data_IF_727883611337
#
_entry.id   IF_727883611337
#
_cell.length_a   1.000
_cell.length_b   1.000
_cell.length_c   1.000
_cell.angle_alpha   90.00
_cell.angle_beta   90.00
_cell.angle_gamma   90.00
#
_symmetry.space_group_name_H-M   'P 1'
#
loop_
_entity.id
_entity.type
_entity.pdbx_description
1 polymer ?
#
# COMPACT_ATOMS: atom_id res chain seq x y z
N UNK A 1 20.67 37.36 -50.78
CA UNK A 1 21.06 35.86 -49.65
C UNK A 1 20.24 36.29 -48.98
N UNK A 2 18.97 35.20 -48.13
CA UNK A 2 17.99 35.44 -47.85
C UNK A 2 18.20 34.74 -46.33
N UNK A 3 17.97 35.39 -45.21
CA UNK A 3 18.75 35.03 -43.67
C UNK A 3 17.39 33.56 -43.40
N UNK A 4 17.93 32.74 -43.42
CA UNK A 4 16.67 31.18 -42.80
C UNK A 4 16.17 31.49 -41.53
N UNK A 5 15.35 32.36 -40.93
CA UNK A 5 14.63 31.91 -39.53
C UNK A 5 14.16 30.29 -39.09
N UNK A 6 15.61 29.86 -38.24
CA UNK A 6 15.35 28.49 -38.04
C UNK A 6 14.15 28.85 -36.47
N UNK A 7 13.05 27.68 -37.15
CA UNK A 7 12.06 27.81 -35.65
C UNK A 7 12.62 26.65 -34.88
N UNK A 8 12.84 26.43 -34.22
CA UNK A 8 12.82 25.38 -33.08
C UNK A 8 11.68 25.42 -32.61
N UNK A 9 10.86 24.18 -32.92
CA UNK A 9 9.41 24.01 -31.93
C UNK A 9 10.17 22.98 -30.88
N UNK A 10 9.61 23.17 -29.49
CA UNK A 10 10.12 22.48 -28.44
C UNK A 10 8.49 21.46 -28.25
N UNK A 11 9.17 20.22 -28.11
CA UNK A 11 7.76 19.26 -28.11
C UNK A 11 7.37 19.36 -26.59
N UNK A 12 5.50 19.99 -26.74
CA UNK A 12 4.70 20.09 -25.97
C UNK A 12 4.84 19.36 -24.56
N UNK A 13 5.44 19.26 -23.35
CA UNK A 13 4.94 18.95 -22.42
C UNK A 13 3.90 18.35 -22.11
N UNK A 14 3.37 17.35 -22.31
CA UNK A 14 1.89 16.83 -22.27
C UNK A 14 1.54 17.04 -19.94
N UNK A 15 -0.01 17.63 -20.04
CA UNK A 15 -0.12 17.94 -18.81
C UNK A 15 -0.05 16.71 -17.89
N UNK A 16 0.24 16.95 -16.50
CA UNK A 16 0.65 15.79 -15.39
C UNK A 16 -1.13 15.22 -15.42
N UNK A 17 -0.85 13.74 -15.64
CA UNK A 17 -2.12 13.21 -15.23
C UNK A 17 -2.18 13.37 -13.78
N UNK A 18 -3.36 13.53 -13.19
CA UNK A 18 -3.63 14.15 -11.42
C UNK A 18 -3.61 12.67 -11.17
N UNK A 19 -3.21 12.02 -10.26
CA UNK A 19 -3.16 10.75 -9.59
C UNK A 19 -4.15 10.93 -9.02
N UNK A 20 -5.05 10.00 -9.27
CA UNK A 20 -6.19 9.60 -8.40
C UNK A 20 -6.98 8.47 -8.21
N UNK A 21 -6.10 7.71 -6.57
CA UNK A 21 -6.15 6.37 -6.48
C UNK A 21 -7.73 6.98 -5.48
N UNK A 22 -9.17 7.39 -6.05
CA UNK A 22 -10.31 6.92 -5.58
C UNK A 22 -10.72 5.92 -5.48
N UNK A 23 -10.62 5.11 -4.05
CA UNK A 23 -11.83 4.23 -3.53
C UNK A 23 -12.78 4.36 -3.92
N UNK A 24 -13.71 3.69 -4.73
CA UNK A 24 -14.93 3.88 -4.84
C UNK A 24 -16.02 2.83 -4.25
N UNK A 25 -16.49 2.99 -3.37
CA UNK A 25 -17.87 2.13 -3.12
C UNK A 25 -19.46 2.12 -3.83
N UNK A 26 -19.55 0.76 -4.60
CA UNK A 26 -21.24 0.67 -4.56
C UNK A 26 -21.15 -0.70 -4.22
N UNK A 27 -22.35 -0.40 -3.07
CA UNK A 27 -22.79 -1.80 -2.45
C UNK A 27 -23.69 -2.55 -2.86
N UNK A 28 -23.38 -3.86 -3.29
CA UNK A 28 -24.15 -4.91 -3.86
C UNK A 28 -24.26 -5.45 -2.45
N UNK A 29 -25.87 -5.78 -2.35
CA UNK A 29 -26.51 -6.18 -0.74
C UNK A 29 -26.60 -7.57 -1.18
N UNK A 30 -26.04 -8.71 -0.04
CA UNK A 30 -26.21 -9.75 0.40
C UNK A 30 -27.59 -9.32 1.91
N UNK A 31 -28.26 -11.03 1.57
CA UNK A 31 -29.57 -11.36 1.90
C UNK A 31 -29.80 -10.87 3.20
N UNK A 32 -31.36 -10.27 3.20
CA UNK A 32 -31.65 -9.45 4.74
C UNK A 32 -32.28 -10.80 5.48
N UNK A 33 -31.93 -10.86 6.45
CA UNK A 33 -32.03 -10.93 8.00
C UNK A 33 -32.38 -9.86 8.20
N UNK A 34 -33.46 -9.56 9.09
CA UNK A 34 -34.58 -8.83 10.05
C UNK A 34 -33.91 -8.42 10.67
N UNK A 35 -33.41 -7.30 11.08
CA UNK A 35 -32.34 -7.08 12.14
C UNK A 35 -33.13 -6.54 13.42
N UNK A 36 -32.76 -7.28 14.79
CA UNK A 36 -33.18 -6.56 16.05
C UNK A 36 -33.20 -5.20 16.44
N UNK A 37 -33.37 -4.10 16.87
CA UNK A 37 -33.18 -3.18 16.94
C UNK A 37 -31.84 -2.85 17.36
N UNK A 38 -31.21 -2.15 16.68
CA UNK A 38 -29.31 -2.14 17.79
C UNK A 38 -29.46 -1.80 18.99
N UNK A 39 -28.64 -2.85 19.57
CA UNK A 39 -28.33 -2.58 21.23
C UNK A 39 -27.50 -1.06 21.45
N UNK A 40 -28.62 -0.51 22.82
CA UNK A 40 -27.80 0.30 22.83
C UNK A 40 -26.51 1.00 23.22
N UNK A 41 -25.79 -0.23 24.06
CA UNK A 41 -24.06 -0.57 23.89
C UNK A 41 -23.85 -1.86 23.09
N UNK A 42 -22.85 -1.58 22.03
CA UNK A 42 -21.72 -2.33 22.07
C UNK A 42 -20.68 -2.29 22.05
N UNK A 43 -19.48 -3.10 22.28
CA UNK A 43 -18.54 -3.18 21.81
C UNK A 43 -17.86 -3.81 21.01
N UNK A 44 -16.68 -3.47 20.25
CA UNK A 44 -15.81 -4.12 19.78
C UNK A 44 -14.43 -4.07 19.81
N UNK A 45 -13.36 -5.07 19.94
CA UNK A 45 -11.96 -5.18 19.67
C UNK A 45 -11.60 -5.63 18.46
N UNK A 46 -10.34 -4.81 17.64
CA UNK A 46 -9.98 -5.34 16.41
C UNK A 46 -8.01 -5.39 16.83
N UNK A 47 -7.98 -7.26 16.75
CA UNK A 47 -6.34 -7.46 16.81
C UNK A 47 -5.65 -7.64 15.68
N UNK A 48 -5.38 -6.59 14.99
CA UNK A 48 -4.23 -6.42 13.80
C UNK A 48 -2.90 -6.84 14.52
N UNK A 49 -1.94 -7.09 13.44
CA UNK A 49 -0.50 -7.23 13.63
C UNK A 49 0.27 -6.00 13.97
N UNK A 50 -0.53 -4.87 13.76
CA UNK A 50 0.37 -3.48 14.09
C UNK A 50 -0.14 -2.88 15.73
N UNK A 51 -1.34 -3.13 15.72
CA UNK A 51 -2.26 -2.01 16.47
C UNK A 51 -3.28 -2.94 17.02
N UNK A 52 -3.50 -2.28 17.90
CA UNK A 52 -5.33 -2.80 18.77
C UNK A 52 -5.64 -1.76 18.88
N UNK A 53 -7.25 -2.00 18.32
CA UNK A 53 -8.33 -0.86 19.02
C UNK A 53 -9.67 -1.10 19.73
N UNK A 54 -9.82 -0.70 20.20
CA UNK A 54 -11.47 -0.79 20.98
C UNK A 54 -12.03 0.44 20.83
N UNK A 55 -13.27 -0.11 20.13
CA UNK A 55 -14.75 0.73 19.43
C UNK A 55 -15.61 0.54 20.74
N UNK A 56 -16.53 1.65 20.85
CA UNK A 56 -17.65 1.47 21.68
C UNK A 56 -18.78 2.20 20.72
N UNK A 57 -19.73 1.40 20.30
CA UNK A 57 -21.19 1.60 19.40
C UNK A 57 -21.77 2.23 20.54
N UNK A 58 -22.43 3.30 20.80
CA UNK A 58 -23.59 3.46 22.22
C UNK A 58 -24.17 4.49 21.59
N UNK A 59 -25.73 4.64 21.77
CA UNK A 59 -27.09 5.09 21.67
C UNK A 59 -26.38 6.61 23.15
N UNK A 60 -26.78 7.94 22.03
CA UNK A 60 -26.21 9.10 22.89
C UNK A 60 -27.41 8.84 24.06
N UNK A 61 -28.85 8.32 23.94
CA UNK A 61 -29.34 8.15 25.39
C UNK A 61 -28.86 7.21 26.77
N UNK A 62 -28.44 6.18 25.99
CA UNK A 62 -27.85 5.61 27.06
C UNK A 62 -26.87 5.52 28.01
N UNK A 63 -25.82 6.44 27.03
CA UNK A 63 -24.82 7.48 27.67
C UNK A 63 -24.78 8.03 28.90
N UNK A 64 -26.38 9.08 28.65
CA UNK A 64 -26.97 10.03 29.61
C UNK A 64 -26.65 8.96 30.99
N UNK A 65 -26.58 7.77 31.18
CA UNK A 65 -26.90 7.10 32.48
C UNK A 65 -25.39 7.23 33.71
N UNK A 66 -24.62 7.65 32.49
CA UNK A 66 -23.30 7.63 33.00
C UNK A 66 -22.11 9.30 33.33
N UNK A 67 -22.74 10.20 31.87
CA UNK A 67 -22.03 11.16 31.45
C UNK A 67 -23.35 12.57 30.93
N UNK A 68 -24.04 12.98 31.64
CA UNK A 68 -24.64 14.29 31.48
C UNK A 68 -24.68 14.53 30.10
N UNK A 69 -25.24 14.51 28.73
CA UNK A 69 -24.81 14.98 27.68
C UNK A 69 -25.95 16.19 27.14
N UNK A 70 -27.14 16.89 28.53
CA UNK A 70 -27.81 17.61 28.19
C UNK A 70 -28.97 17.60 27.21
N UNK A 71 -28.78 16.27 26.31
CA UNK A 71 -30.06 15.75 25.81
C UNK A 71 -30.87 15.02 25.90
N UNK A 72 -31.86 14.86 25.52
CA UNK A 72 -33.54 14.17 25.68
C UNK A 72 -33.91 13.37 24.39
N UNK A 73 -34.72 12.36 24.84
CA UNK A 73 -35.20 11.83 23.58
C UNK A 73 -35.97 13.00 22.14
N UNK A 74 -36.59 13.76 22.56
CA UNK A 74 -36.87 14.71 21.85
C UNK A 74 -36.18 15.95 21.04
N UNK A 75 -35.26 15.92 21.95
CA UNK A 75 -33.85 16.49 21.35
C UNK A 75 -33.38 16.92 20.11
N UNK A 76 -33.13 17.57 19.47
CA UNK A 76 -32.70 17.30 18.02
C UNK A 76 -31.24 18.18 17.76
N UNK A 77 -30.18 17.33 17.43
CA UNK A 77 -28.81 17.63 17.64
C UNK A 77 -28.42 18.14 16.52
N UNK A 78 -27.74 19.42 16.35
CA UNK A 78 -27.26 20.23 15.16
C UNK A 78 -25.90 19.95 14.92
N UNK A 79 -25.24 20.30 13.90
CA UNK A 79 -24.03 19.94 13.57
C UNK A 79 -22.81 20.35 14.59
N UNK A 80 -22.96 21.21 15.16
CA UNK A 80 -22.70 21.89 15.91
C UNK A 80 -22.42 21.33 17.63
N UNK A 81 -23.40 21.02 17.85
CA UNK A 81 -23.62 20.67 19.22
C UNK A 81 -23.21 18.79 19.44
N UNK A 82 -23.37 18.26 18.21
CA UNK A 82 -22.31 17.57 18.03
C UNK A 82 -20.99 16.89 17.90
N UNK A 83 -20.51 18.23 17.26
CA UNK A 83 -19.37 18.65 17.12
C UNK A 83 -18.95 19.40 18.93
N UNK A 84 -19.40 19.77 19.33
CA UNK A 84 -18.90 19.91 20.72
C UNK A 84 -19.54 19.05 22.28
N UNK A 85 -20.29 17.84 21.69
CA UNK A 85 -20.01 16.36 22.62
C UNK A 85 -18.36 15.72 22.28
N UNK A 86 -17.94 15.51 21.25
CA UNK A 86 -17.49 14.68 20.57
C UNK A 86 -15.74 15.28 21.96
N UNK A 87 -14.92 15.82 22.79
CA UNK A 87 -14.28 16.05 23.40
C UNK A 87 -14.87 15.72 24.72
N UNK A 88 -16.18 16.06 25.72
CA UNK A 88 -16.53 15.63 26.22
C UNK A 88 -16.96 14.07 26.31
N UNK A 89 -17.13 13.00 25.19
CA UNK A 89 -17.60 12.03 25.41
C UNK A 89 -16.08 10.91 25.27
N UNK A 90 -15.49 11.64 24.26
CA UNK A 90 -14.18 11.07 23.96
C UNK A 90 -13.38 10.75 25.51
N UNK A 91 -13.04 12.13 26.07
CA UNK A 91 -12.36 11.91 27.43
C UNK A 91 -13.32 11.15 28.60
N UNK A 92 -14.80 10.66 28.85
CA UNK A 92 -14.89 10.26 29.32
C UNK A 92 -14.70 8.20 29.14
N UNK A 93 -15.05 8.40 27.92
CA UNK A 93 -14.75 6.72 27.41
C UNK A 93 -13.20 6.36 27.29
N UNK A 94 -12.51 7.14 27.33
CA UNK A 94 -11.05 6.58 27.62
C UNK A 94 -10.72 6.51 28.50
N UNK A 95 -11.68 6.42 29.97
CA UNK A 95 -11.34 5.65 30.98
C UNK A 95 -11.56 4.58 31.14
N UNK A 96 -12.79 4.23 30.04
CA UNK A 96 -13.95 3.54 30.20
C UNK A 96 -12.52 2.01 29.05
N UNK A 97 -13.12 0.50 29.97
CA UNK A 97 -12.92 -0.26 29.55
C UNK A 97 -11.47 -0.83 29.35
N UNK A 98 -10.51 -1.08 30.57
CA UNK A 98 -9.25 -0.79 30.44
C UNK A 98 -8.95 -2.03 29.82
N UNK A 99 -7.76 -2.50 29.27
CA UNK A 99 -7.39 -4.04 28.41
C UNK A 99 -6.11 -3.65 29.26
N UNK A 100 -5.31 -5.00 29.96
CA UNK A 100 -3.77 -5.20 30.04
C UNK A 100 -3.46 -6.45 29.84
N UNK A 101 -1.78 -6.31 29.38
CA UNK A 101 -1.35 -7.65 29.18
C UNK A 101 -0.37 -7.76 30.07
N UNK A 102 -0.38 -9.02 30.71
CA UNK A 102 0.44 -9.56 31.89
C UNK A 102 0.32 -8.57 33.27
N UNK A 103 -1.13 -7.91 33.09
CA UNK A 103 -1.54 -7.00 34.43
C UNK A 103 -1.41 -5.50 33.94
N UNK A 104 -0.06 -5.48 33.12
CA UNK A 104 -0.08 -4.00 33.00
C UNK A 104 -0.80 -3.40 31.73
N UNK A 105 -1.41 -2.18 32.06
CA UNK A 105 -2.54 -1.11 31.40
C UNK A 105 -1.92 -1.17 30.23
N UNK A 106 -2.72 -1.35 28.85
CA UNK A 106 -2.23 -0.68 27.74
C UNK A 106 -2.93 0.65 27.51
N UNK A 107 -2.05 2.01 27.59
CA UNK A 107 -2.03 3.10 26.64
C UNK A 107 -2.74 3.53 25.47
N UNK A 108 -4.31 3.71 25.55
CA UNK A 108 -4.74 3.95 24.38
C UNK A 108 -5.10 5.44 23.99
N UNK A 109 -4.55 6.26 23.15
CA UNK A 109 -5.55 7.01 22.80
C UNK A 109 -6.65 7.36 21.78
N UNK A 110 -7.27 8.44 21.86
CA UNK A 110 -8.64 8.77 21.07
C UNK A 110 -8.35 8.56 19.29
N UNK A 111 -8.57 7.88 18.59
CA UNK A 111 -8.33 7.70 17.19
C UNK A 111 -9.21 8.90 16.36
N UNK A 112 -10.85 8.47 16.74
CA UNK A 112 -11.68 8.72 15.81
C UNK A 112 -13.23 8.75 16.86
N UNK A 113 -13.49 9.82 16.52
CA UNK A 113 -15.65 9.91 17.21
C UNK A 113 -16.12 10.26 15.98
N UNK A 114 -17.41 9.30 15.75
CA UNK A 114 -18.05 10.00 14.72
C UNK A 114 -19.54 9.39 14.99
N UNK A 115 -20.70 10.07 14.48
CA UNK A 115 -22.23 9.88 15.07
C UNK A 115 -22.32 9.04 13.70
N UNK A 116 -23.06 7.86 13.86
CA UNK A 116 -23.89 6.88 12.89
C UNK A 116 -25.20 6.38 12.86
N UNK A 117 -25.93 6.06 11.62
CA UNK A 117 -27.27 5.76 11.93
C UNK A 117 -27.26 4.74 11.77
N UNK A 118 -27.76 3.57 12.18
CA UNK A 118 -28.19 2.39 12.67
C UNK A 118 -28.67 2.20 11.10
N UNK A 119 -28.35 1.37 9.86
CA UNK A 119 -29.40 0.74 8.67
C UNK A 119 -28.99 -0.62 8.90
N UNK A 120 -30.18 -1.28 8.51
CA UNK A 120 -29.98 -2.78 8.97
C UNK A 120 -29.98 -3.50 8.60
N UNK A 121 -28.17 -3.63 7.77
CA UNK A 121 -27.37 -4.49 7.23
C UNK A 121 -25.99 -3.85 7.87
N UNK A 122 -25.74 -2.58 7.97
CA UNK A 122 -24.55 -1.76 7.96
C UNK A 122 -25.21 0.01 8.83
N UNK A 123 -24.04 0.44 9.44
CA UNK A 123 -24.14 1.83 10.02
C UNK A 123 -23.37 3.02 9.10
N UNK A 124 -24.41 4.01 8.61
CA UNK A 124 -24.07 4.61 7.49
C UNK A 124 -23.57 5.75 8.67
N UNK A 125 -22.30 6.26 8.04
CA UNK A 125 -22.02 8.35 8.26
C UNK A 125 -23.69 8.84 8.47
N UNK A 126 -23.52 9.48 9.53
CA UNK A 126 -25.04 10.82 9.18
C UNK A 126 -24.35 11.90 8.38
N UNK A 127 -24.98 12.62 7.49
CA UNK A 127 -24.71 13.54 6.64
C UNK A 127 -23.95 14.85 7.75
N UNK A 128 -22.69 15.64 7.54
CA UNK A 128 -22.30 16.61 8.80
C UNK A 128 -23.06 17.62 8.81
N UNK A 129 -24.01 17.81 7.94
CA UNK A 129 -24.94 19.30 7.74
C UNK A 129 -26.03 18.78 8.44
N UNK A 130 -26.64 17.31 8.65
CA UNK A 130 -27.71 17.31 9.01
C UNK A 130 -27.91 17.46 10.71
N UNK A 131 -29.29 17.58 11.00
CA UNK A 131 -29.77 17.44 12.91
C UNK A 131 -30.70 16.34 12.56
N UNK A 132 -29.88 15.82 13.91
CA UNK A 132 -30.68 14.59 13.92
C UNK A 132 -30.95 14.56 15.32
N UNK A 133 -32.04 13.05 15.20
CA UNK A 133 -32.87 12.87 16.79
C UNK A 133 -31.56 11.79 17.43
N UNK A 134 -31.13 11.93 18.67
CA UNK A 134 -31.08 11.07 19.47
C UNK A 134 -30.95 9.77 20.15
N UNK A 135 -32.47 9.63 19.13
CA UNK A 135 -33.07 8.10 18.93
C UNK A 135 -32.60 7.38 18.30
N UNK A 136 -32.57 8.15 16.88
CA UNK A 136 -31.58 7.24 15.54
C UNK A 136 -30.53 7.28 15.31
N UNK A 137 -29.69 7.61 16.22
CA UNK A 137 -28.28 7.55 15.97
C UNK A 137 -27.73 7.00 16.96
N UNK A 138 -26.29 6.11 16.55
CA UNK A 138 -25.46 5.96 17.71
C UNK A 138 -23.73 6.81 17.54
N UNK A 139 -23.19 6.56 18.56
CA UNK A 139 -21.75 7.59 18.47
C UNK A 139 -20.87 5.96 18.58
N UNK A 140 -20.02 5.65 17.67
CA UNK A 140 -19.14 5.44 17.39
C UNK A 140 -17.41 5.99 17.85
N UNK A 141 -17.18 5.51 19.08
CA UNK A 141 -15.67 5.83 19.45
C UNK A 141 -14.68 4.91 19.37
N UNK A 142 -13.36 5.35 18.63
CA UNK A 142 -12.71 4.22 18.53
C UNK A 142 -11.46 4.57 19.33
N UNK A 143 -10.39 4.17 20.10
CA UNK A 143 -9.17 3.77 20.75
C UNK A 143 -8.18 3.17 19.87
N UNK A 144 -7.24 3.75 19.80
CA UNK A 144 -5.57 2.83 19.28
C UNK A 144 -4.76 2.85 20.20
N UNK A 145 -4.32 1.70 20.11
CA UNK A 145 -2.60 1.42 20.89
C UNK A 145 -2.18 0.87 19.67
N UNK A 146 -0.75 0.86 20.12
CA UNK A 146 0.28 0.05 19.62
C UNK A 146 0.00 -1.04 19.80
N UNK A 147 0.26 -2.37 18.76
CA UNK A 147 0.60 -3.42 19.32
C UNK A 147 1.73 -3.77 19.21
N UNK A 148 2.15 -4.43 21.02
CA UNK A 148 3.90 -4.57 21.18
C UNK A 148 4.25 -6.01 21.04
N UNK A 149 3.49 -7.05 21.60
CA UNK A 149 3.60 -8.34 21.25
C UNK A 149 2.26 -9.26 21.22
N UNK A 150 2.35 -10.03 19.83
CA UNK A 150 1.40 -10.61 19.49
C UNK A 150 0.95 -12.18 20.23
N UNK A 151 2.10 -12.58 21.03
CA UNK A 151 1.84 -13.83 21.51
C UNK A 151 0.87 -14.01 23.25
N UNK A 152 0.83 -12.33 23.62
CA UNK A 152 0.02 -12.46 25.06
C UNK A 152 -1.49 -12.56 24.73
N UNK A 153 -2.10 -12.89 25.47
CA UNK A 153 -3.45 -12.35 26.11
C UNK A 153 -4.10 -10.98 26.38
N UNK A 154 -4.83 -10.53 26.19
CA UNK A 154 -5.48 -9.33 26.86
C UNK A 154 -6.34 -9.57 27.20
N UNK A 155 -6.51 -8.99 28.47
CA UNK A 155 -7.72 -9.22 29.86
C UNK A 155 -8.29 -7.74 29.59
N UNK A 156 -9.80 -7.97 29.02
CA UNK A 156 -10.51 -6.70 29.31
C UNK A 156 -11.74 -6.34 29.86
N UNK A 157 -11.80 -5.52 30.89
CA UNK A 157 -12.86 -5.58 31.62
C UNK A 157 -13.59 -4.62 31.34
N UNK A 158 -14.64 -5.37 30.94
CA UNK A 158 -16.13 -4.54 30.47
C UNK A 158 -16.86 -3.63 31.45
N UNK A 159 -16.58 -2.58 31.55
CA UNK A 159 -17.07 -1.26 33.26
C UNK A 159 -18.13 -0.53 32.49
N UNK A 160 -19.37 -0.83 31.29
CA UNK A 160 -19.91 -0.11 30.91
C UNK A 160 -21.36 -1.10 30.48
N UNK A 161 -22.47 -1.15 31.26
CA UNK A 161 -23.39 -2.37 30.91
C UNK A 161 -24.64 -1.40 31.49
N UNK A 162 -25.62 -0.91 30.85
CA UNK A 162 -26.41 -0.14 31.17
C UNK A 162 -27.32 -0.28 32.19
N UNK A 163 -28.28 -0.02 32.71
CA UNK A 163 -28.61 -0.78 34.17
C UNK A 163 -30.22 -1.45 33.38
N UNK A 164 -30.44 -1.16 32.44
CA UNK A 164 -31.87 -2.34 31.35
C UNK A 164 -31.25 -2.88 30.84
N UNK A 165 -29.73 -3.22 30.46
CA UNK A 165 -29.50 -4.33 29.42
C UNK A 165 -29.17 -5.34 30.44
N UNK A 166 -29.19 -6.84 29.83
CA UNK A 166 -28.91 -8.12 30.26
C UNK A 166 -27.86 -8.34 29.76
N UNK A 167 -26.64 -7.84 28.68
CA UNK A 167 -25.58 -7.72 28.98
C UNK A 167 -25.37 -6.74 27.75
N UNK A 168 -24.00 -7.17 27.48
CA UNK A 168 -23.30 -6.14 26.47
C UNK A 168 -22.83 -7.08 25.50
N UNK A 169 -22.94 -6.80 24.24
CA UNK A 169 -22.25 -7.80 23.16
C UNK A 169 -21.16 -7.51 22.73
N UNK A 170 -19.67 -7.20 23.04
CA UNK A 170 -18.47 -7.35 22.64
C UNK A 170 -17.61 -7.99 21.50
N UNK A 171 -18.16 -7.64 20.18
CA UNK A 171 -17.10 -8.21 19.28
C UNK A 171 -15.71 -8.24 18.94
N UNK A 172 -15.09 -9.60 19.44
CA UNK A 172 -13.64 -9.56 18.65
C UNK A 172 -13.20 -9.91 17.30
N UNK A 173 -12.52 -8.89 16.50
CA UNK A 173 -12.00 -9.05 15.11
C UNK A 173 -11.02 -9.38 14.85
N UNK A 174 -10.28 -10.26 13.95
CA UNK A 174 -9.03 -10.91 14.20
C UNK A 174 -8.78 -11.29 13.18
N UNK A 175 -7.68 -12.02 12.57
CA UNK A 175 -7.33 -12.43 11.22
C UNK A 175 -7.98 -14.12 11.39
N UNK A 176 -8.68 -14.67 11.90
CA UNK A 176 -9.28 -15.72 11.89
C UNK A 176 -10.37 -15.40 11.69
N UNK A 177 -11.12 -14.26 11.59
CA UNK A 177 -13.05 -13.73 12.18
C UNK A 177 -13.37 -13.03 13.34
N UNK A 178 -14.89 -12.84 12.64
CA UNK A 178 -15.52 -12.34 13.90
C UNK A 178 -16.01 -13.30 15.07
N UNK A 179 -15.43 -12.96 16.57
CA UNK A 179 -16.16 -13.35 17.38
C UNK A 179 -16.98 -12.78 18.40
N UNK A 180 -17.63 -13.11 18.95
CA UNK A 180 -19.27 -12.56 19.72
C UNK A 180 -18.88 -13.10 21.25
N UNK A 181 -19.02 -12.11 22.42
CA UNK A 181 -19.13 -12.45 23.67
C UNK A 181 -19.73 -11.67 24.42
N UNK A 182 -20.90 -11.73 25.20
CA UNK A 182 -21.91 -11.09 26.08
C UNK A 182 -21.14 -11.07 27.33
N UNK A 183 -21.21 -9.84 27.84
CA UNK A 183 -20.80 -9.61 28.95
C UNK A 183 -21.87 -8.90 29.58
N UNK A 184 -21.97 -9.33 31.13
CA UNK A 184 -22.69 -9.23 32.26
C UNK A 184 -21.90 -8.25 33.17
N UNK A 185 -23.03 -7.66 34.29
CA UNK A 185 -22.15 -7.26 35.42
C UNK A 185 -21.65 -8.19 36.33
N UNK A 186 -21.93 -9.24 36.39
CA UNK A 186 -21.49 -10.92 37.19
C UNK A 186 -20.24 -11.04 35.95
N UNK A 187 -20.14 -11.08 35.20
CA UNK A 187 -18.66 -11.48 34.47
C UNK A 187 -18.74 -10.54 33.41
N UNK A 188 -18.27 -9.15 33.63
CA UNK A 188 -17.51 -8.24 32.84
C UNK A 188 -16.57 -8.44 31.99
N UNK A 189 -15.75 -10.00 32.34
CA UNK A 189 -13.70 -10.20 31.84
C UNK A 189 -14.26 -10.48 30.57
N UNK A 190 -13.29 -10.18 29.82
CA UNK A 190 -13.13 -11.09 28.73
C UNK A 190 -11.41 -11.20 28.94
N UNK A 191 -11.01 -12.74 28.37
CA UNK A 191 -9.53 -12.85 28.13
C UNK A 191 -9.54 -13.45 26.64
N UNK A 192 -9.02 -12.76 25.99
CA UNK A 192 -8.60 -13.20 24.58
C UNK A 192 -7.10 -12.87 23.77
N UNK A 193 -6.78 -13.90 23.10
CA UNK A 193 -6.09 -14.13 22.56
C UNK A 193 -6.16 -14.08 20.99
N UNK A 194 -5.60 -12.55 20.54
CA UNK A 194 -5.83 -12.83 18.66
C UNK A 194 -4.88 -13.52 18.00
N UNK A 195 -5.60 -13.57 17.14
CA UNK A 195 -5.10 -14.64 15.80
C UNK A 195 -4.56 -13.69 14.62
N UNK A 196 -3.17 -14.07 14.45
CA UNK A 196 -2.51 -12.90 13.50
C UNK A 196 -1.56 -14.18 12.19
N UNK A 197 -1.80 -13.26 11.31
CA UNK A 197 -0.95 -13.82 10.34
C UNK A 197 0.52 -13.99 10.44
N UNK A 198 1.08 -15.13 9.96
CA UNK A 198 2.68 -15.16 9.95
C UNK A 198 3.20 -14.03 9.12
N UNK A 199 4.73 -13.38 9.59
CA UNK A 199 4.55 -12.52 9.24
C UNK A 199 4.36 -10.98 9.12
N UNK A 200 3.18 -10.88 9.36
CA UNK A 200 2.45 -9.49 9.80
C UNK A 200 2.84 -7.70 9.53
N UNK A 201 4.34 -8.45 10.63
CA UNK A 201 5.14 -7.17 10.46
C UNK A 201 6.27 -7.54 9.94
N UNK A 202 6.60 -8.02 9.49
CA UNK A 202 8.00 -8.46 8.44
C UNK A 202 7.92 -7.82 7.48
N UNK A 203 9.44 -6.65 7.59
CA UNK A 203 9.23 -5.65 6.10
C UNK A 203 9.61 -6.93 5.01
N UNK A 204 9.16 -6.24 3.92
CA UNK A 204 9.08 -6.77 3.06
C UNK A 204 10.63 -7.31 2.22
N UNK A 205 10.89 -8.63 1.82
CA UNK A 205 12.28 -8.49 1.30
C UNK A 205 12.83 -7.39 0.42
N UNK A 206 13.73 -6.89 0.31
CA UNK A 206 14.52 -5.74 -0.93
C UNK A 206 14.98 -6.87 -2.08
N UNK A 207 14.13 -5.56 -2.60
CA UNK A 207 14.94 -5.78 -4.23
C UNK A 207 15.74 -6.44 -4.43
N UNK A 208 15.94 -7.47 -5.56
CA UNK A 208 17.17 -7.96 -5.67
C UNK A 208 18.66 -7.33 -6.37
N UNK A 209 19.98 -7.45 -5.77
CA UNK A 209 20.83 -6.58 -6.53
C UNK A 209 20.37 -5.92 -7.72
N UNK A 210 20.84 -4.80 -8.39
CA UNK A 210 20.87 -4.33 -9.50
C UNK A 210 21.83 -5.21 -10.42
N UNK A 211 21.47 -5.59 -11.56
CA UNK A 211 22.34 -6.22 -12.30
C UNK A 211 24.10 -5.86 -12.44
N UNK A 212 24.86 -6.15 -12.17
CA UNK A 212 26.25 -5.50 -12.76
C UNK A 212 25.88 -5.36 -14.46
N UNK A 213 26.07 -4.29 -14.84
CA UNK A 213 26.14 -3.85 -15.99
C UNK A 213 27.46 -4.35 -16.49
N UNK A 214 27.28 -5.81 -17.13
CA UNK A 214 28.64 -6.56 -17.68
C UNK A 214 28.70 -5.42 -19.30
N UNK A 215 29.35 -4.03 -18.90
CA UNK A 215 30.11 -3.20 -20.11
C UNK A 215 30.58 -4.65 -21.38
N UNK A 216 29.98 -4.02 -22.50
CA UNK A 216 30.17 -5.18 -23.25
C UNK A 216 31.55 -4.88 -23.73
N UNK A 217 32.62 -5.31 -22.85
CA UNK A 217 34.25 -5.27 -23.33
C UNK A 217 34.57 -5.54 -24.89
N UNK A 218 34.24 -5.06 -25.98
CA UNK A 218 34.79 -5.24 -26.87
C UNK A 218 36.33 -4.91 -26.87
N UNK A 219 37.61 -5.98 -27.00
CA UNK A 219 38.92 -6.34 -26.57
C UNK A 219 39.12 -5.46 -27.73
N UNK A 220 39.47 -4.18 -28.41
CA UNK A 220 40.47 -3.82 -30.13
C UNK A 220 41.83 -3.91 -29.23
N UNK A 221 42.88 -4.36 -30.04
CA UNK A 221 44.20 -4.31 -29.47
C UNK A 221 44.23 -2.73 -30.62
N UNK A 222 44.82 -1.81 -29.74
CA UNK A 222 45.16 -0.02 -29.71
C UNK A 222 46.07 -0.78 -31.06
N UNK A 223 46.93 -1.81 -30.71
CA UNK A 223 48.37 -2.26 -32.02
C UNK A 223 47.81 -2.47 -33.02
N UNK A 224 46.55 -3.31 -33.44
CA UNK A 224 45.54 -3.20 -34.44
C UNK A 224 45.27 -2.01 -35.56
N UNK A 225 44.60 -1.11 -34.53
CA UNK A 225 44.64 0.53 -34.84
C UNK A 225 45.70 0.80 -35.93
N UNK A 226 46.49 0.79 -34.98
CA UNK A 226 48.37 1.61 -35.46
C UNK A 226 48.73 0.80 -36.77
N UNK A 227 48.62 -0.50 -36.44
CA UNK A 227 49.32 -1.55 -37.77
C UNK A 227 48.12 -1.43 -38.98
N UNK A 228 47.08 -1.32 -38.56
CA UNK A 228 46.32 -0.59 -39.72
C UNK A 228 46.14 0.90 -40.12
N UNK A 229 46.58 1.41 -39.19
CA UNK A 229 46.97 2.96 -40.21
C UNK A 229 48.14 2.64 -40.65
N UNK A 230 48.91 1.92 -40.03
CA UNK A 230 50.37 2.16 -40.57
C UNK A 230 50.27 1.17 -42.12
N UNK A 231 49.74 -0.20 -42.30
CA UNK A 231 49.35 -0.51 -43.26
C UNK A 231 48.89 -0.17 -44.72
N UNK A 232 47.71 0.88 -44.28
CA UNK A 232 46.72 1.30 -45.35
C UNK A 232 47.75 2.16 -46.50
N UNK A 233 48.96 2.47 -46.81
CA UNK A 233 49.77 3.07 -47.60
C UNK A 233 50.53 2.21 -48.33
N UNK A 234 51.18 1.37 -47.89
CA UNK A 234 51.67 0.10 -48.48
C UNK A 234 50.96 -0.78 -49.09
N UNK A 235 49.26 -1.31 -48.92
CA UNK A 235 48.09 -1.73 -49.06
C UNK A 235 47.52 -1.08 -50.77
N UNK A 236 47.43 0.14 -50.36
CA UNK A 236 47.35 0.86 -51.21
C UNK A 236 48.46 0.97 -52.66
N UNK A 237 49.41 0.90 -52.44
CA UNK A 237 50.43 0.96 -53.22
C UNK A 237 50.47 -0.45 -53.85
N UNK A 238 50.16 -1.64 -53.23
CA UNK A 238 49.96 -3.04 -54.06
C UNK A 238 49.13 -3.31 -54.49
N UNK A 239 47.82 -2.33 -54.18
CA UNK A 239 46.77 -2.84 -55.64
C UNK A 239 46.36 -1.60 -56.49
N UNK A 240 47.03 -0.75 -56.23
CA UNK A 240 47.27 0.30 -57.65
C UNK A 240 48.24 -0.34 -57.81
N UNK A 241 49.64 -1.03 -58.25
CA UNK A 241 50.72 -1.38 -58.61
C UNK A 241 50.59 -2.45 -59.94
N UNK A 242 50.87 -2.32 -60.97
CA UNK A 242 50.84 -3.07 -61.99
C UNK A 242 51.71 -4.38 -62.31
N UNK A 243 52.88 -4.27 -61.39
CA UNK A 243 54.18 -5.20 -60.92
C UNK A 243 53.75 -5.45 -59.25
N UNK A 244 53.12 -6.98 -59.46
CA UNK A 244 53.03 -7.35 -57.58
C UNK A 244 53.94 -8.01 -57.39
N UNK A 245 54.48 -7.83 -56.07
CA UNK A 245 55.86 -7.48 -55.06
C UNK A 245 55.46 -8.59 -54.24
N UNK A 246 55.81 -10.07 -54.53
CA UNK A 246 55.71 -11.35 -53.58
C UNK A 246 56.13 -10.74 -52.46
N UNK A 247 57.04 -10.35 -52.20
CA UNK A 247 57.76 -10.26 -50.73
C UNK A 247 56.81 -8.82 -50.00
N UNK A 248 56.51 -8.24 -50.69
CA UNK A 248 55.01 -7.15 -49.89
C UNK A 248 54.24 -7.91 -49.36
N UNK A 249 53.24 -9.07 -50.25
CA UNK A 249 52.37 -9.79 -49.74
C UNK A 249 52.39 -10.80 -48.73
N UNK A 250 53.88 -11.41 -48.52
CA UNK A 250 54.33 -12.19 -47.56
C UNK A 250 54.44 -11.28 -46.49
N UNK A 251 54.87 -9.83 -46.09
CA UNK A 251 55.31 -8.80 -45.18
C UNK A 251 53.82 -9.03 -44.67
N UNK A 252 53.00 -8.38 -45.73
CA UNK A 252 51.73 -7.90 -45.03
C UNK A 252 50.95 -9.09 -43.88
N UNK A 253 50.95 -10.45 -44.92
CA UNK A 253 50.40 -11.37 -44.26
C UNK A 253 51.21 -11.99 -42.95
N UNK A 254 53.00 -11.51 -42.72
CA UNK A 254 53.40 -12.09 -41.40
C UNK A 254 52.91 -10.59 -40.39
N UNK A 255 52.85 -9.35 -40.98
CA UNK A 255 52.44 -8.04 -39.90
C UNK A 255 50.92 -8.61 -39.36
N UNK A 256 50.13 -9.19 -40.52
CA UNK A 256 48.65 -9.06 -39.98
C UNK A 256 48.57 -10.80 -39.02
N UNK A 257 49.51 -11.77 -39.16
CA UNK A 257 49.42 -12.46 -37.82
C UNK A 257 49.98 -12.33 -36.89
N UNK A 258 51.06 -11.47 -36.83
CA UNK A 258 51.94 -11.10 -35.11
C UNK A 258 50.94 -10.11 -34.62
N UNK A 259 50.15 -9.41 -36.09
CA UNK A 259 49.22 -8.50 -34.77
C UNK A 259 47.91 -9.36 -34.31
N UNK A 260 47.77 -10.52 -34.09
CA UNK A 260 47.12 -11.75 -33.86
C UNK A 260 47.75 -11.92 -32.22
N UNK A 261 48.90 -12.23 -32.05
CA UNK A 261 49.17 -12.66 -31.11
C UNK A 261 49.61 -11.57 -29.97
N UNK A 262 48.98 -10.27 -29.96
CA UNK A 262 49.44 -9.19 -29.12
C UNK A 262 48.36 -8.87 -27.82
N UNK A 263 49.17 -8.65 -27.06
CA UNK A 263 47.62 -8.43 -25.43
C UNK A 263 47.15 -7.41 -25.68
N UNK A 264 45.45 -7.54 -25.31
CA UNK A 264 44.74 -6.86 -25.41
C UNK A 264 44.56 -6.07 -24.08
N UNK A 265 44.26 -4.85 -24.46
CA UNK A 265 43.13 -3.62 -23.65
C UNK A 265 42.00 -3.69 -23.72
N UNK A 266 41.46 -3.54 -22.38
CA UNK A 266 40.09 -3.74 -22.04
C UNK A 266 39.39 -2.04 -22.65
N UNK A 267 38.98 -1.91 -23.50
CA UNK A 267 37.84 -0.47 -24.26
C UNK A 267 36.26 -0.98 -23.27
N UNK A 268 35.80 -0.40 -22.53
CA UNK A 268 34.14 -0.56 -21.75
C UNK A 268 33.52 0.70 -23.02
N UNK A 269 32.89 0.00 -24.35
CA UNK A 269 32.14 1.16 -25.03
C UNK A 269 30.97 0.83 -24.50
N UNK A 270 30.76 1.53 -23.45
CA UNK A 270 29.61 2.37 -22.88
C UNK A 270 28.69 2.47 -23.93
N UNK A 271 27.31 1.95 -24.00
CA UNK A 271 26.11 1.74 -24.63
C UNK A 271 25.29 1.09 -23.54
N UNK A 272 25.00 1.96 -22.20
CA UNK A 272 24.02 1.51 -21.35
C UNK A 272 22.46 1.05 -22.09
N UNK A 273 22.34 0.33 -22.75
CA UNK A 273 21.24 -0.38 -23.50
C UNK A 273 20.85 -1.51 -22.37
N UNK A 274 20.36 -0.84 -21.46
CA UNK A 274 19.13 -1.70 -20.72
C UNK A 274 18.92 -3.03 -21.13
N UNK A 275 19.57 -4.27 -20.35
CA UNK A 275 19.23 -5.32 -21.13
C UNK A 275 17.95 -5.43 -20.79
N UNK A 276 16.77 -6.54 -21.78
CA UNK A 276 15.69 -6.74 -22.13
C UNK A 276 15.54 -7.81 -20.65
N UNK A 277 14.79 -7.51 -19.93
CA UNK A 277 14.66 -8.17 -19.05
C UNK A 277 13.34 -9.16 -19.11
N UNK A 278 13.56 -10.09 -18.62
CA UNK A 278 12.03 -11.29 -18.87
C UNK A 278 10.94 -10.99 -18.05
N UNK A 279 9.67 -11.34 -18.34
CA UNK A 279 8.80 -10.78 -17.11
C UNK A 279 8.81 -11.41 -15.83
N UNK A 280 9.43 -12.65 -15.44
CA UNK A 280 10.01 -13.00 -14.20
C UNK A 280 11.06 -12.47 -13.25
N UNK A 281 11.87 -12.00 -14.27
CA UNK A 281 12.67 -10.48 -13.77
C UNK A 281 12.48 -9.35 -13.08
N UNK A 282 11.38 -8.54 -14.01
CA UNK A 282 10.91 -7.69 -14.02
C UNK A 282 9.87 -7.58 -12.10
N UNK A 283 8.63 -9.32 -12.67
CA UNK A 283 8.08 -9.67 -11.17
C UNK A 283 9.33 -9.46 -9.90
N UNK A 284 10.05 -10.20 -9.58
CA UNK A 284 11.00 -10.05 -8.84
C UNK A 284 11.63 -8.67 -8.41
N UNK A 285 12.17 -8.06 -9.23
CA UNK A 285 11.98 -6.09 -8.71
C UNK A 285 10.65 -5.84 -8.16
N UNK A 286 9.78 -5.80 -8.99
CA UNK A 286 8.44 -4.56 -8.89
C UNK A 286 8.18 -5.34 -7.52
N UNK A 287 7.62 -6.42 -7.37
CA UNK A 287 6.73 -7.54 -6.15
C UNK A 287 7.11 -7.16 -4.52
N UNK A 288 8.75 -6.54 -4.30
CA UNK A 288 9.27 -6.08 -2.96
C UNK A 288 8.89 -4.59 -2.82
N UNK A 289 9.18 -4.27 -4.36
CA UNK A 289 8.52 -2.23 -3.94
C UNK A 289 6.98 -2.14 -3.90
N UNK A 290 6.09 -2.72 -4.82
CA UNK A 290 5.04 -2.85 -4.62
C UNK A 290 4.40 -3.07 -3.11
N UNK A 291 5.37 -4.14 -2.40
CA UNK A 291 4.80 -4.68 -1.12
C UNK A 291 5.03 -3.55 -0.25
N UNK A 292 6.85 -2.65 -0.48
CA UNK A 292 7.26 -1.54 0.20
C UNK A 292 6.26 -0.82 0.12
N UNK A 293 5.73 -0.42 -0.92
CA UNK A 293 4.20 0.83 -0.89
C UNK A 293 3.78 0.25 0.18
N UNK A 294 3.03 -0.61 -0.01
CA UNK A 294 1.83 -1.36 1.14
C UNK A 294 2.05 -1.02 2.43
N UNK A 295 3.41 -2.08 2.46
CA UNK A 295 3.82 -1.60 4.13
C UNK A 295 4.00 -0.65 4.62
N UNK A 296 4.59 0.77 4.00
CA UNK A 296 4.67 2.02 4.31
C UNK A 296 3.43 2.64 4.98
N UNK A 297 2.19 2.13 4.64
CA UNK A 297 1.12 2.14 4.88
C UNK A 297 0.57 2.19 6.58
N UNK A 298 1.07 1.25 6.98
CA UNK A 298 1.19 0.23 8.67
C UNK A 298 1.42 0.93 9.48
N UNK A 299 2.42 2.22 9.35
CA UNK A 299 2.93 3.23 9.93
C UNK A 299 1.95 4.22 10.06
N UNK A 300 2.21 4.77 11.61
CA UNK A 300 0.84 5.75 11.55
C UNK A 300 1.50 7.23 11.79
N UNK A 301 2.44 7.19 12.11
CA UNK A 301 3.59 8.49 11.84
C UNK A 301 3.89 8.91 10.27
N UNK A 302 3.09 10.46 9.85
CA UNK A 302 3.32 10.94 8.63
C UNK A 302 4.74 10.43 8.22
N UNK A 303 6.10 10.86 8.89
CA UNK A 303 7.49 10.84 8.63
C UNK A 303 8.22 9.33 8.85
N UNK A 304 7.38 8.66 9.49
CA UNK A 304 8.09 7.00 9.64
C UNK A 304 7.18 6.29 8.27
N UNK A 305 6.14 6.87 7.57
CA UNK A 305 5.53 6.34 6.43
C UNK A 305 6.02 7.18 5.05
N UNK A 306 6.75 8.47 5.18
CA UNK A 306 7.33 8.84 3.82
C UNK A 306 9.10 8.06 4.47
N UNK A 307 9.73 7.50 4.79
CA UNK A 307 10.71 7.57 5.32
C UNK A 307 10.79 5.97 4.70
N UNK A 308 9.42 5.25 5.20
CA UNK A 308 9.45 3.88 4.32
C UNK A 308 9.22 3.46 3.20
N UNK A 309 8.07 4.45 2.71
CA UNK A 309 7.82 4.95 1.18
C UNK A 309 8.93 4.93 0.26
N UNK A 310 10.11 6.18 0.74
CA UNK A 310 11.43 6.37 0.26
C UNK A 310 12.19 5.41 0.04
N UNK A 311 12.02 3.89 0.40
CA UNK A 311 12.86 3.01 0.56
C UNK A 311 13.00 2.25 -1.20
N UNK A 312 11.52 2.51 -1.25
CA UNK A 312 11.07 1.88 -2.48
C UNK A 312 10.43 2.54 -3.58
N UNK A 313 10.23 3.99 -3.78
CA UNK A 313 9.57 5.18 -4.33
C UNK A 313 10.56 6.07 -4.63
N UNK A 314 11.25 7.06 -5.53
CA UNK A 314 12.21 7.84 -5.56
C UNK A 314 11.47 8.72 -6.90
N UNK A 315 12.46 9.67 -6.80
CA UNK A 315 12.21 10.53 -8.06
C UNK A 315 10.91 11.19 -7.87
N UNK A 316 10.45 11.82 -9.13
CA UNK A 316 9.37 12.66 -8.77
C UNK A 316 7.43 11.65 -8.67
N UNK A 317 7.37 10.23 -8.28
CA UNK A 317 6.36 9.87 -7.94
C UNK A 317 6.76 9.66 -6.53
N UNK A 318 7.43 9.70 -5.74
CA UNK A 318 7.70 9.76 -4.16
C UNK A 318 6.37 10.93 -3.42
N UNK A 319 6.26 12.15 -4.06
CA UNK A 319 5.62 13.27 -3.43
C UNK A 319 4.23 13.03 -3.53
N UNK A 320 3.80 12.42 -5.20
CA UNK A 320 2.28 12.42 -5.80
C UNK A 320 1.98 10.87 -5.13
N UNK A 321 2.58 9.55 -4.71
CA UNK A 321 2.03 8.72 -4.38
C UNK A 321 1.74 8.94 -3.03
N UNK A 322 2.82 9.77 -2.00
CA UNK A 322 2.77 9.38 -0.58
C UNK A 322 1.32 10.70 -0.31
N UNK A 323 1.20 11.89 -1.25
CA UNK A 323 -0.08 12.59 -0.54
C UNK A 323 -1.11 11.76 -1.37
N UNK A 324 -1.32 11.12 -2.27
CA UNK A 324 -2.48 10.24 -3.03
C UNK A 324 -2.65 9.19 -1.46
N UNK A 325 -1.60 8.49 -1.04
CA UNK A 325 -1.88 7.79 0.19
C UNK A 325 -2.39 8.17 1.20
N UNK A 326 -2.25 9.96 1.99
CA UNK A 326 -2.62 10.51 2.75
C UNK A 326 -3.91 10.75 2.59
N UNK A 327 -4.39 11.28 1.32
CA UNK A 327 -5.79 11.02 0.91
C UNK A 327 -6.86 10.39 1.49
N UNK A 328 -6.12 9.03 0.74
CA UNK A 328 -7.13 7.57 0.78
C UNK A 328 -7.03 7.02 2.19
N UNK A 329 -5.84 7.83 3.38
CA UNK A 329 -6.36 7.32 4.75
C UNK A 329 -7.44 8.46 5.55
N UNK A 330 -7.16 9.56 5.29
CA UNK A 330 -8.04 10.38 5.61
C UNK A 330 -9.10 10.26 4.78
N UNK A 331 -9.75 9.91 3.75
CA UNK A 331 -10.66 9.64 3.38
C UNK A 331 -11.40 8.23 4.37
N UNK A 332 -10.76 7.50 4.42
CA UNK A 332 -11.21 6.11 5.03
C UNK A 332 -11.68 7.05 6.78
N UNK A 333 -10.44 7.70 7.23
CA UNK A 333 -10.44 8.36 8.60
C UNK A 333 -12.19 8.59 8.64
N UNK A 334 -12.69 9.84 7.41
CA UNK A 334 -14.14 10.02 7.48
C UNK A 334 -15.55 9.28 7.49
N UNK A 335 -14.71 8.31 6.39
CA UNK A 335 -15.77 6.69 6.39
C UNK A 335 -16.29 5.96 7.81
N UNK A 336 -15.16 6.48 8.04
CA UNK A 336 -15.14 5.49 9.67
C UNK A 336 -14.23 3.82 9.29
N UNK A 337 -14.09 3.79 8.29
CA UNK A 337 -13.58 2.45 7.91
C UNK A 337 -12.27 2.00 8.23
N UNK A 338 -11.73 1.31 8.49
CA UNK A 338 -10.07 0.64 8.82
C UNK A 338 -9.92 -0.27 7.84
N UNK A 339 -8.20 0.08 6.82
CA UNK A 339 -8.63 -0.98 5.97
C UNK A 339 -7.03 -1.53 6.23
N UNK A 340 -6.70 -2.70 5.94
CA UNK A 340 -5.47 -3.29 6.08
C UNK A 340 -5.16 -4.06 4.88
N UNK A 341 -3.98 -3.85 4.45
CA UNK A 341 -3.51 -5.04 3.13
C UNK A 341 -3.09 -6.54 3.72
N UNK A 342 -3.92 -7.40 3.13
CA UNK A 342 -3.01 -9.01 4.04
C UNK A 342 -2.41 -9.36 3.05
N UNK A 343 -2.41 -9.30 1.26
CA UNK A 343 -1.48 -9.63 0.62
C UNK A 343 -1.77 -8.89 -1.02
N UNK A 344 -0.75 -9.88 -1.31
CA UNK A 344 -0.43 -9.11 -2.69
C UNK A 344 -0.08 -9.88 -3.68
N UNK A 345 -0.42 -9.83 -5.16
CA UNK A 345 0.19 -10.77 -5.61
C UNK A 345 0.15 -10.30 -7.30
N UNK A 346 1.23 -10.65 -7.76
CA UNK A 346 1.39 -9.71 -9.50
C UNK A 346 1.05 -11.28 -9.98
N UNK A 347 0.29 -10.83 -11.03
CA UNK A 347 -0.44 -11.71 -12.02
C UNK A 347 0.39 -12.01 -13.43
N UNK A 348 0.67 -10.76 -13.59
CA UNK A 348 1.53 -10.18 -14.82
C UNK A 348 2.26 -9.36 -14.86
N UNK A 349 3.56 -9.30 -15.37
CA UNK A 349 4.44 -7.83 -15.76
C UNK A 349 5.26 -7.70 -16.78
N UNK A 350 4.94 -6.79 -17.83
CA UNK A 350 5.47 -7.04 -18.90
C UNK A 350 6.66 -5.64 -18.88
N UNK A 351 8.04 -5.94 -19.07
CA UNK A 351 8.88 -5.67 -19.31
C UNK A 351 9.42 -4.88 -20.11
N UNK A 352 9.73 -3.33 -20.30
CA UNK A 352 10.40 -2.83 -21.54
C UNK A 352 11.30 -1.68 -21.14
N UNK A 353 13.09 -2.24 -21.66
CA UNK A 353 13.79 -1.40 -21.43
C UNK A 353 13.63 0.36 -21.38
N UNK A 354 14.14 1.13 -21.02
CA UNK A 354 13.72 2.68 -21.09
C UNK A 354 15.28 2.70 -21.97
N UNK A 355 14.64 3.77 -23.08
CA UNK A 355 15.81 3.86 -24.06
C UNK A 355 16.88 4.50 -23.80
N UNK A 356 16.69 5.76 -22.76
CA UNK A 356 17.78 6.70 -22.57
C UNK A 356 19.17 6.18 -21.37
N UNK A 357 18.03 5.79 -20.43
CA UNK A 357 18.90 5.68 -19.00
C UNK A 357 18.20 4.18 -18.21
N UNK A 358 19.21 4.32 -17.46
CA UNK A 358 18.96 2.54 -16.97
C UNK A 358 17.88 2.24 -16.52
N UNK A 359 17.26 0.83 -16.66
CA UNK A 359 15.67 0.61 -16.03
C UNK A 359 15.00 0.14 -17.00
N UNK A 360 13.53 0.02 -16.43
CA UNK A 360 12.77 -0.64 -17.13
C UNK A 360 11.02 -0.38 -16.73
N UNK A 361 10.28 0.15 -18.08
CA UNK A 361 8.47 0.51 -18.17
C UNK A 361 8.14 -1.12 -17.83
N UNK A 362 7.23 -1.11 -16.95
CA UNK A 362 6.29 -2.53 -16.81
C UNK A 362 4.84 -2.50 -16.88
N UNK A 363 4.29 -2.87 -17.69
CA UNK A 363 2.99 -3.04 -17.38
C UNK A 363 2.28 -4.41 -16.75
N UNK A 364 1.91 -3.92 -15.39
CA UNK A 364 1.35 -5.09 -14.60
C UNK A 364 0.34 -4.63 -14.26
N UNK A 365 -0.17 -6.56 -13.64
CA UNK A 365 -1.62 -6.58 -13.06
C UNK A 365 -1.42 -7.21 -11.92
N UNK A 366 -1.68 -6.76 -10.60
CA UNK A 366 -2.10 -7.37 -9.45
C UNK A 366 -3.16 -7.27 -8.92
N UNK A 367 -3.10 -8.40 -7.66
CA UNK A 367 -4.15 -8.99 -6.78
C UNK A 367 -4.05 -7.98 -5.39
N UNK A 368 -4.78 -7.37 -4.42
CA UNK A 368 -4.55 -6.91 -3.69
C UNK A 368 -5.55 -7.09 -2.57
N UNK A 369 -5.63 -8.31 -1.71
CA UNK A 369 -6.09 -8.97 -0.74
C UNK A 369 -5.80 -8.08 0.54
N UNK A 370 -6.96 -7.31 1.07
CA UNK A 370 -7.69 -6.69 2.15
C UNK A 370 -8.55 -6.77 2.83
N UNK A 371 -8.51 -6.36 3.95
CA UNK A 371 -9.54 -6.41 4.71
C UNK A 371 -9.67 -5.29 5.55
N UNK A 372 -11.64 -4.45 5.14
CA UNK A 372 -11.95 -3.22 5.68
C UNK A 372 -12.51 -3.71 6.92
N UNK A 373 -12.68 -2.89 8.06
CA UNK A 373 -13.14 -3.49 9.60
C UNK A 373 -14.12 -1.94 9.78
N UNK A 374 -15.00 -2.14 10.24
CA UNK A 374 -15.80 -1.01 11.09
C UNK A 374 -17.16 -1.73 11.93
N UNK A 375 -17.40 -1.25 12.77
CA UNK A 375 -18.90 -1.19 13.53
C UNK A 375 -18.73 -3.00 14.23
N UNK A 376 -17.71 -3.41 14.73
CA UNK A 376 -17.45 -4.63 15.17
C UNK A 376 -17.22 -5.72 14.21
N UNK A 377 -16.68 -6.02 12.78
CA UNK A 377 -17.02 -7.01 12.04
C UNK A 377 -15.98 -6.08 10.59
N UNK A 378 -15.69 -7.10 10.18
CA UNK A 378 -14.30 -7.11 8.90
C UNK A 378 -14.79 -7.77 7.17
N UNK A 379 -14.83 -7.00 6.57
CA UNK A 379 -15.15 -7.55 5.02
C UNK A 379 -14.08 -7.67 4.02
N UNK A 380 -13.55 -8.75 4.17
CA UNK A 380 -12.14 -8.90 3.14
C UNK A 380 -12.54 -8.73 1.49
N UNK A 381 -11.75 -8.03 1.19
CA UNK A 381 -12.19 -7.19 0.14
C UNK A 381 -10.59 -8.12 -0.69
N UNK A 382 -11.13 -8.16 -2.42
CA UNK A 382 -9.71 -8.24 -3.64
C UNK A 382 -10.17 -7.30 -4.21
N UNK A 383 -8.88 -6.94 -4.80
CA UNK A 383 -9.06 -6.03 -6.07
C UNK A 383 -8.09 -6.27 -6.75
N UNK A 384 -8.32 -6.00 -8.13
CA UNK A 384 -7.35 -5.74 -9.15
C UNK A 384 -6.95 -5.10 -9.82
N UNK A 385 -5.96 -4.48 -10.22
CA UNK A 385 -5.03 -3.30 -10.73
C UNK A 385 -4.48 -3.62 -11.82
N UNK A 386 -4.52 -2.56 -12.52
CA UNK A 386 -3.85 -2.55 -14.00
C UNK A 386 -3.23 -1.06 -13.74
N UNK A 387 -1.85 -1.21 -13.86
CA UNK A 387 -0.82 0.13 -14.05
C UNK A 387 0.46 -0.14 -14.93
N UNK A 388 0.91 0.83 -14.98
CA UNK A 388 2.73 1.04 -16.06
C UNK A 388 3.17 1.78 -14.92
N UNK A 389 4.39 0.73 -14.41
CA UNK A 389 5.24 1.18 -12.96
C UNK A 389 6.53 1.76 -14.67
N UNK A 390 7.57 2.53 -13.79
CA UNK A 390 8.94 3.15 -14.51
C UNK A 390 9.44 2.78 -13.06
N UNK A 391 10.54 2.06 -13.51
CA UNK A 391 11.21 1.53 -12.52
C UNK A 391 12.96 1.89 -12.57
N UNK A 392 13.70 2.65 -11.49
CA UNK A 392 15.13 3.08 -12.49
C UNK A 392 16.22 2.59 -11.18
N UNK A 393 16.93 2.20 -11.46
CA UNK A 393 18.23 2.46 -10.11
C UNK A 393 18.56 3.91 -9.54
N UNK A 394 17.97 3.78 -8.40
CA UNK A 394 18.40 5.21 -7.63
C UNK A 394 19.25 4.88 -6.13
N UNK A 395 20.82 5.77 -6.00
CA UNK A 395 21.03 5.47 -4.69
C UNK A 395 21.36 3.57 -4.46
N UNK A 396 21.79 3.08 -5.50
CA UNK A 396 22.20 1.47 -5.53
C UNK A 396 21.20 0.53 -5.19
N UNK A 397 19.96 1.32 -5.01
CA UNK A 397 18.91 0.57 -5.50
C UNK A 397 17.61 0.53 -6.24
N UNK A 398 16.84 -0.60 -6.58
CA UNK A 398 15.63 -0.04 -7.22
C UNK A 398 14.90 0.63 -6.56
N UNK A 399 14.19 1.28 -7.40
CA UNK A 399 12.86 2.36 -6.86
C UNK A 399 12.02 2.48 -7.91
N UNK A 400 10.31 2.74 -7.62
CA UNK A 400 9.32 3.12 -8.94
C UNK A 400 9.75 4.56 -9.42
N UNK A 401 9.69 5.07 -10.36
CA UNK A 401 10.00 6.63 -10.47
C UNK A 401 8.41 7.46 -10.95
N UNK A 402 7.92 6.10 -11.60
CA UNK A 402 6.93 7.16 -12.18
C UNK A 402 5.63 5.55 -11.90
N UNK A 403 4.92 6.04 -11.60
CA UNK A 403 3.39 5.23 -11.56
C UNK A 403 2.15 5.77 -12.17
N UNK A 404 1.54 5.12 -13.23
CA UNK A 404 -0.10 5.23 -13.78
C UNK A 404 -0.64 4.16 -14.47
N UNK A 405 -1.58 4.64 -12.89
CA UNK A 405 -2.58 3.59 -12.96
C UNK A 405 -3.60 3.92 -14.33
N UNK A 406 -4.15 2.82 -14.97
CA UNK A 406 -4.92 2.65 -15.64
C UNK A 406 -6.69 1.54 -15.66
N UNK A 407 -6.56 0.45 -14.72
CA UNK A 407 -7.27 0.08 -14.45
C UNK A 407 -7.47 -0.51 -13.13
N UNK A 408 -8.72 -0.13 -12.42
CA UNK A 408 -9.19 -1.11 -11.14
C UNK A 408 -10.77 -2.21 -11.64
N UNK A 409 -10.56 -3.20 -10.82
CA UNK A 409 -11.67 -4.07 -10.89
C UNK A 409 -11.85 -4.67 -9.35
N UNK A 410 -12.94 -4.54 -9.17
CA UNK A 410 -13.47 -5.10 -7.31
C UNK A 410 -13.56 -6.55 -7.98
N UNK A 411 -13.31 -7.52 -7.53
CA UNK A 411 -13.48 -8.90 -7.17
C UNK A 411 -15.07 -9.13 -6.54
N UNK A 412 -16.06 -9.66 -6.88
CA UNK A 412 -16.86 -9.72 -6.30
C UNK A 412 -16.89 -10.49 -5.05
N UNK A 413 -17.75 -10.20 -3.59
CA UNK A 413 -17.83 -11.13 -2.70
C UNK A 413 -18.02 -12.65 -3.13
N UNK A 414 -17.41 -14.10 -2.45
CA UNK A 414 -17.78 -15.06 -2.76
C UNK A 414 -18.97 -15.03 -2.11
N UNK A 415 -20.61 -15.20 -2.20
CA UNK A 415 -21.79 -15.39 -1.58
C UNK A 415 -21.74 -16.48 -0.65
N UNK A 416 -21.86 -15.86 0.80
CA UNK A 416 -21.69 -16.75 1.87
C UNK A 416 -22.74 -18.12 1.82
N UNK A 417 -21.65 -19.12 1.52
CA UNK A 417 -22.26 -20.38 1.78
C UNK A 417 -23.25 -20.49 2.86
N UNK A 418 -24.79 -20.65 2.57
CA UNK A 418 -25.47 -20.98 3.78
C UNK A 418 -25.37 -22.78 3.75
N UNK A 419 -24.45 -22.94 5.10
CA UNK A 419 -24.06 -24.37 5.69
C UNK A 419 -25.93 -24.77 5.89
N UNK A 420 -26.34 -25.56 4.90
CA UNK A 420 -27.39 -26.34 4.95
C UNK A 420 -27.06 -27.56 5.92
N UNK A 421 -27.10 -27.72 7.04
CA UNK A 421 -27.40 -28.33 8.02
C UNK A 421 -28.44 -29.60 7.11
N UNK A 422 -27.75 -30.94 7.12
CA UNK A 422 -28.79 -32.04 6.79
C UNK A 422 -29.61 -32.41 7.42
N UNK A 423 -31.31 -32.51 6.93
CA UNK A 423 -32.07 -33.24 8.24
C UNK A 423 -31.42 -35.05 9.18
#
# INVERSE_FOLDING_TARGET
MPQKKISISFPALQPWAVLTLAISFASGLPAQETPSPPADLAGALYLDAWQIEKEFVVSPLALQQWLDLGITADSRLSPEERSALKPRIGNFLAQKCPVTIQGEPIEFTLDRIHFIEPKATEFSLIDPEATVSPQDIRISAVYAAPNMDLRQALQVFWNLIPENAPFVTVKVADAGGTRSFNLTKFNPALNIRGRYRSAGRNAPPPPPALPTLDGNVIRLPWLTVLIGLGLVPPVIRFLCSERKNPALAVLLILLAVAATSLRHIKVEIGKASGTELSETQSSRILDPLLRGVYHSFHYRKRSEQYDALSKVVGGAALTPIFLEVQRTLESRARDGSRVRVNDLRIEDSQPSPLPDRPGFTAACNWEVSGRVGHWGHFHDRTNLYRATFVVEPLQDSWKITQLSLHEREREPEPASASTSTPD
#
